data_IF_684888311027
#
_entry.id   IF_684888311027
#
_cell.length_a   1.000
_cell.length_b   1.000
_cell.length_c   1.000
_cell.angle_alpha   90.00
_cell.angle_beta   90.00
_cell.angle_gamma   90.00
#
_symmetry.space_group_name_H-M   'P 1'
#
loop_
_entity.id
_entity.type
_entity.pdbx_description
1 polymer ?
#
# COMPACT_ATOMS: atom_id res chain seq x y z
N UNK A 1 -15.95 -13.81 7.94
CA UNK A 1 -14.65 -14.12 7.96
C UNK A 1 -14.25 -15.11 9.23
N UNK A 2 -13.54 -15.74 9.10
CA UNK A 2 -12.85 -16.94 10.15
C UNK A 2 -11.86 -17.15 10.03
N UNK A 3 -12.13 -16.45 11.30
CA UNK A 3 -10.71 -16.51 12.73
C UNK A 3 -9.74 -17.49 12.82
N UNK A 4 -8.66 -17.74 13.04
CA UNK A 4 -7.96 -18.92 13.34
C UNK A 4 -7.70 -19.41 15.15
N UNK A 5 -8.30 -20.27 15.31
CA UNK A 5 -8.11 -20.68 16.76
C UNK A 5 -7.21 -19.87 17.83
N UNK A 6 -5.90 -19.66 17.32
CA UNK A 6 -4.90 -18.77 18.03
C UNK A 6 -5.14 -17.00 18.23
N UNK A 7 -6.49 -16.74 17.24
CA UNK A 7 -6.96 -15.30 17.65
C UNK A 7 -7.52 -15.52 18.57
N UNK A 8 -8.22 -16.84 19.05
CA UNK A 8 -9.64 -16.16 19.83
C UNK A 8 -9.54 -15.68 21.15
N UNK A 9 -8.44 -16.68 21.83
CA UNK A 9 -7.99 -16.64 22.87
C UNK A 9 -6.90 -15.84 23.34
N UNK A 10 -5.96 -14.63 22.29
CA UNK A 10 -5.16 -13.87 22.79
C UNK A 10 -5.66 -12.67 22.97
N UNK A 11 -6.11 -12.14 23.98
CA UNK A 11 -6.56 -10.58 24.22
C UNK A 11 -5.28 -9.67 24.09
N UNK A 12 -4.91 -9.46 22.89
CA UNK A 12 -3.42 -8.73 22.34
C UNK A 12 -4.10 -7.47 21.90
N UNK A 13 -3.39 -6.33 22.50
CA UNK A 13 -3.50 -5.28 21.68
C UNK A 13 -2.90 -4.89 20.30
N UNK A 14 -2.20 -6.14 19.78
CA UNK A 14 -1.76 -6.09 18.63
C UNK A 14 -3.50 -6.56 18.05
N UNK A 15 -3.75 -7.43 18.43
CA UNK A 15 -5.32 -8.21 17.56
C UNK A 15 -6.61 -6.93 17.49
N UNK A 16 -6.54 -6.46 18.84
CA UNK A 16 -7.74 -5.66 18.97
C UNK A 16 -7.25 -3.95 18.01
N UNK A 17 -5.96 -3.72 17.84
CA UNK A 17 -5.62 -2.88 17.01
C UNK A 17 -5.55 -3.33 15.45
N UNK A 18 -5.37 -4.16 14.70
CA UNK A 18 -5.52 -4.27 13.57
C UNK A 18 -6.99 -4.93 13.13
N UNK A 19 -7.81 -5.69 14.04
CA UNK A 19 -9.28 -5.71 13.59
C UNK A 19 -10.07 -4.04 13.63
N UNK A 20 -9.58 -2.99 14.99
CA UNK A 20 -9.92 -1.62 14.97
C UNK A 20 -9.82 -0.76 13.09
N UNK A 21 -8.51 -1.81 12.59
CA UNK A 21 -7.70 -0.95 11.54
C UNK A 21 -9.17 -1.52 10.36
N UNK A 22 -8.83 -2.74 10.05
CA UNK A 22 -10.24 -3.67 9.14
C UNK A 22 -11.53 -2.91 9.67
N UNK A 23 -11.90 -2.23 10.32
CA UNK A 23 -13.02 -1.69 11.12
C UNK A 23 -13.12 -0.03 10.10
N UNK A 24 -11.53 0.43 10.65
CA UNK A 24 -11.59 1.62 9.67
C UNK A 24 -11.13 1.41 8.32
N UNK A 25 -11.05 0.62 7.54
CA UNK A 25 -11.27 0.48 6.15
C UNK A 25 -12.65 0.30 5.77
N UNK A 26 -13.63 -0.92 6.92
CA UNK A 26 -14.77 -0.71 5.99
C UNK A 26 -15.63 0.31 6.38
N UNK A 27 -15.33 1.51 7.26
CA UNK A 27 -15.65 2.70 7.94
C UNK A 27 -15.36 3.65 6.18
N UNK A 28 -14.41 3.58 5.39
CA UNK A 28 -13.93 4.24 4.38
C UNK A 28 -14.72 3.84 3.62
N UNK A 29 -14.87 2.60 2.45
CA UNK A 29 -15.84 2.03 1.72
C UNK A 29 -17.39 2.46 2.62
N UNK A 30 -17.55 2.56 3.64
CA UNK A 30 -19.60 3.00 3.77
C UNK A 30 -19.68 4.45 3.31
N UNK A 31 -18.46 5.36 3.85
CA UNK A 31 -18.23 6.65 3.31
C UNK A 31 -18.05 7.22 2.25
N UNK A 32 -17.67 6.35 1.10
CA UNK A 32 -17.38 6.32 -0.26
C UNK A 32 -15.44 7.39 -0.45
N UNK A 33 -14.88 6.86 0.73
CA UNK A 33 -13.51 7.37 0.62
C UNK A 33 -13.09 7.09 -1.12
N UNK A 34 -12.69 8.78 -0.74
CA UNK A 34 -12.61 9.24 -2.37
C UNK A 34 -11.05 7.89 -2.87
N UNK A 35 -9.85 8.22 -1.89
CA UNK A 35 -8.65 7.35 -1.99
C UNK A 35 -8.81 5.90 -1.96
N UNK A 36 -9.57 5.44 -1.06
CA UNK A 36 -9.80 3.91 -1.30
C UNK A 36 -10.42 3.75 -2.60
N UNK A 37 -11.42 4.19 -2.71
CA UNK A 37 -11.76 3.95 -4.05
C UNK A 37 -11.17 3.97 -5.33
N UNK A 38 -9.99 4.99 -5.31
CA UNK A 38 -9.25 5.12 -6.31
C UNK A 38 -8.50 4.08 -6.21
N UNK A 39 -7.98 3.48 -5.34
CA UNK A 39 -6.87 2.58 -4.86
C UNK A 39 -7.52 0.99 -5.74
N UNK A 40 -8.85 1.00 -5.11
CA UNK A 40 -9.77 -0.36 -5.87
C UNK A 40 -9.87 -0.69 -6.87
N UNK A 41 -9.71 0.77 -7.61
CA UNK A 41 -10.17 0.82 -9.02
C UNK A 41 -9.14 0.30 -9.89
N UNK A 42 -8.21 1.03 -9.30
CA UNK A 42 -6.76 1.05 -10.25
C UNK A 42 -6.24 -0.19 -10.16
N UNK A 43 -6.57 -1.42 -8.69
CA UNK A 43 -5.78 -2.69 -9.60
C UNK A 43 -5.84 -3.45 -10.48
N UNK A 44 -7.16 -3.55 -11.31
CA UNK A 44 -6.78 -4.44 -12.81
C UNK A 44 -5.46 -4.08 -13.38
N UNK A 45 -5.54 -2.06 -13.81
CA UNK A 45 -4.95 -1.63 -13.83
C UNK A 45 -2.86 -2.35 -13.64
N UNK A 46 -2.70 -2.12 -12.29
CA UNK A 46 -1.59 -2.38 -11.48
C UNK A 46 -0.82 -4.08 -11.44
N UNK A 47 -2.46 -4.39 -11.89
CA UNK A 47 -1.66 -6.15 -11.78
C UNK A 47 -1.27 -6.09 -12.74
N UNK A 48 -1.60 -5.83 -14.16
CA UNK A 48 -1.68 -5.93 -15.65
C UNK A 48 -0.10 -5.44 -15.58
N UNK A 49 0.06 -3.72 -15.20
CA UNK A 49 1.50 -2.83 -15.45
C UNK A 49 2.61 -3.53 -14.28
N UNK A 50 2.24 -4.45 -13.19
CA UNK A 50 3.43 -4.79 -12.60
C UNK A 50 3.98 -6.18 -13.03
N UNK A 51 3.35 -6.62 -13.56
CA UNK A 51 3.50 -8.25 -14.46
C UNK A 51 4.00 -7.94 -15.59
N UNK A 52 3.76 -7.31 -16.65
CA UNK A 52 4.09 -6.70 -17.59
C UNK A 52 5.16 -5.74 -18.20
N UNK A 53 4.77 -4.75 -16.93
CA UNK A 53 5.69 -3.32 -17.50
C UNK A 53 7.34 -4.38 -17.11
N UNK A 54 7.74 -4.66 -16.14
CA UNK A 54 9.56 -5.14 -16.05
C UNK A 54 9.79 -6.11 -17.46
N UNK A 55 8.35 -6.80 -17.92
CA UNK A 55 8.77 -7.93 -19.37
C UNK A 55 8.77 -6.83 -20.22
N UNK A 56 8.48 -6.40 -20.71
CA UNK A 56 8.35 -4.55 -21.77
C UNK A 56 9.13 -4.29 -21.81
N UNK A 57 9.96 -3.52 -20.65
CA UNK A 57 11.04 -3.23 -20.35
C UNK A 57 12.28 -3.87 -20.66
N UNK A 58 12.16 -4.99 -20.59
CA UNK A 58 13.49 -6.20 -20.82
C UNK A 58 13.85 -6.31 -22.18
N UNK A 59 12.52 -6.86 -22.28
CA UNK A 59 12.59 -6.97 -23.84
C UNK A 59 13.30 -5.75 -24.92
N UNK A 60 12.34 -4.66 -24.50
CA UNK A 60 12.68 -3.42 -25.15
C UNK A 60 14.10 -2.93 -24.65
N UNK A 61 14.86 -2.94 -24.42
CA UNK A 61 16.33 -3.21 -24.05
C UNK A 61 17.00 -3.55 -25.25
N UNK A 62 16.73 -4.93 -26.03
CA UNK A 62 17.27 -5.85 -27.04
C UNK A 62 16.49 -5.60 -28.21
N UNK A 63 15.09 -4.88 -27.90
CA UNK A 63 14.50 -4.72 -29.30
C UNK A 63 14.07 -3.32 -29.91
N UNK A 64 13.68 -2.72 -28.56
CA UNK A 64 13.19 -1.13 -29.15
C UNK A 64 13.04 -0.05 -27.83
N UNK A 65 13.82 0.64 -28.20
CA UNK A 65 14.04 1.90 -26.60
C UNK A 65 12.53 2.65 -26.36
N UNK A 66 11.62 2.32 -27.30
CA UNK A 66 9.64 2.86 -27.32
C UNK A 66 9.39 1.58 -26.49
N UNK A 67 9.45 0.54 -26.61
CA UNK A 67 9.03 -0.75 -26.26
C UNK A 67 9.58 -0.87 -25.12
N UNK A 68 10.64 -0.41 -24.17
CA UNK A 68 11.41 -0.27 -22.97
C UNK A 68 10.86 0.86 -22.36
N UNK A 69 10.43 2.14 -23.01
CA UNK A 69 9.60 3.25 -22.23
C UNK A 69 8.35 2.79 -21.57
N UNK A 70 7.46 1.75 -22.66
CA UNK A 70 6.17 1.19 -22.75
C UNK A 70 6.02 0.82 -21.22
N UNK A 71 7.39 -0.36 -21.40
CA UNK A 71 7.42 -1.11 -19.59
C UNK A 71 7.66 0.01 -18.80
N UNK A 72 8.66 1.26 -18.52
CA UNK A 72 8.60 2.08 -17.46
C UNK A 72 7.29 2.72 -17.27
N UNK A 73 6.53 3.01 -17.86
CA UNK A 73 4.80 3.69 -17.83
C UNK A 73 3.93 2.64 -17.14
N UNK A 74 4.21 1.29 -17.66
CA UNK A 74 3.03 0.39 -16.93
C UNK A 74 3.82 -0.05 -15.83
N UNK A 75 5.09 -0.03 -15.55
CA UNK A 75 5.33 0.01 -13.80
C UNK A 75 5.25 0.89 -13.29
N UNK A 76 4.91 2.39 -13.86
CA UNK A 76 4.72 3.43 -13.30
C UNK A 76 3.09 3.90 -12.58
N UNK A 77 2.31 2.68 -12.98
CA UNK A 77 1.09 2.19 -12.54
C UNK A 77 0.81 1.91 -11.16
N UNK A 78 2.40 0.52 -10.75
CA UNK A 78 2.89 0.39 -9.32
C UNK A 78 2.89 1.39 -8.30
N UNK A 79 3.54 2.50 -8.73
CA UNK A 79 4.36 3.89 -7.96
C UNK A 79 2.95 4.65 -7.54
N UNK A 80 2.07 4.77 -8.88
CA UNK A 80 0.64 5.38 -8.40
C UNK A 80 -0.36 4.59 -7.25
N UNK A 81 -0.33 3.49 -7.37
CA UNK A 81 -0.71 2.51 -6.66
C UNK A 81 -0.02 3.02 -5.11
N UNK A 82 1.14 2.44 -4.94
CA UNK A 82 1.82 2.70 -3.66
C UNK A 82 1.67 4.10 -2.99
N UNK A 83 1.44 5.31 -3.98
CA UNK A 83 0.71 6.78 -3.59
C UNK A 83 -0.24 7.02 -3.21
N UNK A 84 -1.10 6.46 -3.89
CA UNK A 84 -2.76 6.39 -3.57
C UNK A 84 -3.11 5.50 -2.14
N UNK A 85 -2.30 3.95 -1.94
CA UNK A 85 -2.37 3.38 -0.75
C UNK A 85 -2.27 4.33 1.05
N UNK A 86 -0.97 5.11 0.18
CA UNK A 86 -0.27 5.79 1.66
C UNK A 86 -1.46 6.20 2.40
N UNK A 87 -2.50 7.77 1.79
CA UNK A 87 -3.58 7.97 2.80
C UNK A 87 -4.72 7.03 3.13
N UNK A 88 -4.62 5.90 2.41
CA UNK A 88 -5.78 4.90 2.45
C UNK A 88 -5.44 4.22 4.40
N UNK A 89 -4.27 3.98 4.21
CA UNK A 89 -3.99 3.23 5.73
C UNK A 89 -3.23 4.35 6.44
N UNK A 90 -3.32 5.42 6.58
CA UNK A 90 -3.18 6.50 7.46
C UNK A 90 -4.39 6.79 8.01
N UNK A 91 -5.62 7.02 6.77
CA UNK A 91 -6.65 7.40 7.75
C UNK A 91 -7.58 6.10 8.47
N UNK A 92 -7.26 5.19 7.96
CA UNK A 92 -7.81 3.69 8.16
C UNK A 92 -6.95 3.88 9.60
N UNK A 93 -5.79 3.66 10.16
CA UNK A 93 -5.22 3.81 11.17
C UNK A 93 -5.67 4.75 12.48
N UNK A 94 -5.89 6.15 11.73
CA UNK A 94 -6.69 6.91 12.34
C UNK A 94 -8.32 6.81 13.19
N UNK A 95 -8.83 6.19 12.18
CA UNK A 95 -9.73 5.55 12.56
C UNK A 95 -9.99 4.55 13.58
N UNK A 96 -8.93 3.86 13.64
CA UNK A 96 -9.02 2.41 14.13
C UNK A 96 -8.55 2.98 15.73
N UNK A 97 -7.93 4.32 16.19
CA UNK A 97 -7.25 4.81 17.42
C UNK A 97 -8.26 5.37 18.01
N UNK A 98 -9.13 6.27 17.28
CA UNK A 98 -10.50 6.73 17.38
C UNK A 98 -11.35 6.05 17.81
N UNK A 99 -11.73 4.79 17.49
CA UNK A 99 -12.91 3.98 17.58
C UNK A 99 -12.47 2.73 18.98
N UNK A 100 -11.07 2.74 18.62
CA UNK A 100 -10.47 1.88 19.78
C UNK A 100 -10.82 2.67 21.76
N UNK A 101 -10.21 4.34 21.46
CA UNK A 101 -10.50 5.11 22.67
C UNK A 101 -12.16 5.71 22.63
N UNK A 102 -12.87 5.56 21.85
CA UNK A 102 -14.21 6.15 22.14
C UNK A 102 -15.12 4.52 22.68
N UNK A 103 -14.93 3.59 22.44
CA UNK A 103 -15.71 2.50 22.31
C UNK A 103 -15.19 1.91 24.39
N UNK A 104 -14.14 2.23 24.54
CA UNK A 104 -13.44 1.99 25.75
C UNK A 104 -12.43 0.68 25.78
N UNK A 105 -12.50 0.13 24.85
CA UNK A 105 -12.06 -1.20 24.35
C UNK A 105 -9.78 -1.39 25.38
N UNK A 106 -9.52 -0.23 25.37
CA UNK A 106 -8.36 0.33 25.56
C UNK A 106 -8.04 1.02 26.80
N UNK A 107 -7.85 0.41 27.51
CA UNK A 107 -7.78 0.64 29.27
C UNK A 107 -5.81 1.45 29.16
N UNK A 108 -6.07 2.54 30.36
CA UNK A 108 -4.55 2.56 30.84
C UNK A 108 -3.52 3.36 29.93
N UNK A 109 -2.39 2.48 29.83
CA UNK A 109 -1.38 3.25 28.99
C UNK A 109 -1.39 1.84 27.58
N UNK A 110 -2.54 1.08 27.58
CA UNK A 110 -2.49 0.33 25.80
C UNK A 110 -2.34 1.12 24.52
N UNK A 111 -2.71 2.16 24.55
CA UNK A 111 -2.89 2.83 23.48
C UNK A 111 -1.34 3.24 22.86
N UNK A 112 -0.44 3.16 23.12
CA UNK A 112 1.16 3.21 23.61
C UNK A 112 1.54 2.10 22.54
N UNK A 113 1.09 0.69 23.05
CA UNK A 113 1.04 -0.10 22.07
C UNK A 113 0.42 -0.88 20.50
N UNK A 114 -0.69 0.02 20.85
CA UNK A 114 -1.19 0.48 19.70
C UNK A 114 -0.67 1.08 18.49
N UNK A 115 -0.56 2.52 19.21
CA UNK A 115 0.36 3.54 17.97
C UNK A 115 1.27 2.94 17.42
N UNK A 116 2.42 1.92 18.41
CA UNK A 116 3.34 1.21 17.75
C UNK A 116 3.14 0.06 16.67
N UNK A 117 2.00 -0.34 16.87
CA UNK A 117 1.30 -1.26 16.06
C UNK A 117 1.14 -0.55 14.66
N UNK A 118 0.45 0.17 14.48
CA UNK A 118 -0.38 0.95 13.70
C UNK A 118 0.40 1.48 12.81
N UNK A 119 2.00 2.41 13.71
CA UNK A 119 2.67 3.17 12.81
C UNK A 119 3.66 2.14 12.20
N UNK A 120 3.91 0.87 12.66
CA UNK A 120 4.88 0.09 12.33
C UNK A 120 4.28 -0.25 10.93
N UNK A 121 2.78 -0.83 10.90
CA UNK A 121 2.02 -0.99 9.69
C UNK A 121 2.01 -0.09 8.58
N UNK A 122 2.01 1.31 9.35
CA UNK A 122 1.87 2.19 8.24
C UNK A 122 3.49 2.47 7.14
N UNK A 123 4.24 2.03 7.83
CA UNK A 123 5.94 2.50 7.85
C UNK A 123 5.93 1.44 6.42
N UNK A 124 5.31 0.24 6.65
CA UNK A 124 5.65 -0.68 5.80
C UNK A 124 5.16 -0.35 4.15
N UNK A 125 3.99 0.39 4.67
CA UNK A 125 3.48 1.04 2.95
C UNK A 125 4.46 2.14 2.09
N UNK A 126 5.03 3.06 3.73
CA UNK A 126 5.72 4.05 3.29
C UNK A 126 7.61 3.36 2.55
N UNK A 127 7.69 2.33 2.79
CA UNK A 127 8.96 1.44 2.15
C UNK A 127 8.63 1.00 1.12
N UNK A 128 7.56 0.63 0.71
CA UNK A 128 6.86 0.10 -0.61
C UNK A 128 6.86 1.02 -1.34
N UNK A 129 6.23 2.53 -1.39
CA UNK A 129 6.03 3.21 -2.12
C UNK A 129 7.63 4.27 -1.93
N UNK A 130 8.36 4.05 -1.39
CA UNK A 130 9.68 4.90 -1.47
C UNK A 130 10.50 3.48 -2.44
N UNK A 131 10.78 2.32 -2.35
CA UNK A 131 10.90 1.38 -3.32
C UNK A 131 10.63 1.26 -4.69
N UNK A 132 9.13 1.31 -5.03
CA UNK A 132 8.31 1.60 -6.26
C UNK A 132 8.94 2.73 -6.76
N UNK A 133 8.98 4.07 -6.21
CA UNK A 133 9.81 5.30 -6.83
C UNK A 133 11.12 4.63 -7.18
N UNK A 134 11.72 4.73 -5.98
CA UNK A 134 12.94 3.95 -6.48
C UNK A 134 13.76 2.83 -7.57
N UNK A 135 12.67 2.09 -7.79
CA UNK A 135 13.05 1.67 -8.75
C UNK A 135 12.59 1.95 -10.20
N UNK A 136 11.36 2.92 -10.24
CA UNK A 136 11.07 3.47 -11.63
C UNK A 136 12.25 4.78 -11.87
N UNK A 137 12.75 5.59 -11.07
CA UNK A 137 14.04 5.99 -10.79
C UNK A 137 15.00 5.45 -11.73
N UNK A 138 15.19 3.93 -10.92
CA UNK A 138 16.74 3.77 -11.37
C UNK A 138 16.02 3.37 -13.28
N UNK A 139 14.70 2.60 -13.92
CA UNK A 139 14.57 2.32 -14.84
C UNK A 139 14.51 3.65 -15.79
N UNK A 140 14.01 4.83 -15.70
CA UNK A 140 14.16 5.91 -16.04
C UNK A 140 16.03 6.47 -16.65
N UNK A 141 16.35 6.14 -15.30
CA UNK A 141 17.75 6.58 -15.61
C UNK A 141 18.96 5.79 -16.68
N UNK A 142 18.42 4.58 -16.36
CA UNK A 142 18.88 3.35 -17.28
C UNK A 142 18.67 3.75 -19.09
N UNK A 143 17.56 3.87 -18.66
CA UNK A 143 17.08 4.01 -20.20
C UNK A 143 17.55 5.11 -20.85
N UNK A 144 17.75 6.50 -19.95
CA UNK A 144 18.70 8.05 -20.63
C UNK A 144 19.59 7.98 -20.69
N UNK A 145 20.51 7.08 -20.07
CA UNK A 145 21.77 6.58 -20.06
C UNK A 145 22.23 5.97 -21.27
N UNK A 146 21.39 4.74 -21.75
CA UNK A 146 21.53 4.31 -23.01
C UNK A 146 21.05 4.57 -24.20
N UNK A 147 20.72 5.97 -24.00
CA UNK A 147 20.13 7.06 -25.66
C UNK A 147 20.52 7.67 -26.31
N UNK A 148 21.76 8.33 -25.34
CA UNK A 148 22.88 8.79 -25.88
C UNK A 148 24.33 8.25 -25.98
N UNK A 149 24.59 6.83 -26.66
CA UNK A 149 25.35 5.87 -27.56
C UNK A 149 24.73 5.43 -28.70
#
# INVERSE_FOLDING_TARGET
MRLSPKIYDGYSITAAGVAAHEAGHALQDQHNYAPLQLRTNIVPAVQVGGWVGPLMLMAGLFISPVLAWVGVLLFGLTVIFSLVTLPVEFDASKRARQLLSTEGIIVGNEMDGVNKVLNAAALTYVAAAIQAIGQLAYYVFMLMGNSDD
#
